data_IF_023025190956
#
_entry.id   IF_023025190956
#
_cell.length_a   1.000
_cell.length_b   1.000
_cell.length_c   1.000
_cell.angle_alpha   90.00
_cell.angle_beta   90.00
_cell.angle_gamma   90.00
#
_symmetry.space_group_name_H-M   'P 1'
#
loop_
_entity.id
_entity.type
_entity.pdbx_description
1 polymer ?
#
# COMPACT_ATOMS: atom_id res chain seq x y z
N UNK A 1 11.69 12.58 11.58
CA UNK A 1 11.22 13.42 10.39
C UNK A 1 9.65 12.59 9.76
N UNK A 2 8.91 13.59 9.70
CA UNK A 2 7.50 12.64 9.15
C UNK A 2 6.95 13.76 8.02
N UNK A 3 6.51 12.60 7.02
CA UNK A 3 6.10 13.45 5.21
C UNK A 3 4.99 12.88 4.98
N UNK A 4 3.85 13.44 4.68
CA UNK A 4 3.31 13.18 3.70
C UNK A 4 3.22 13.00 2.32
N UNK A 5 2.66 11.60 1.95
CA UNK A 5 2.71 11.50 0.61
C UNK A 5 1.50 11.65 -0.66
N UNK A 6 1.21 12.14 -1.22
CA UNK A 6 0.22 11.55 -1.96
C UNK A 6 0.25 10.93 -3.19
N UNK A 7 -0.32 10.21 -3.04
CA UNK A 7 -0.15 9.08 -4.40
C UNK A 7 -1.90 9.10 -5.27
N UNK A 8 -1.73 10.02 -6.52
CA UNK A 8 -3.34 9.95 -6.91
C UNK A 8 -3.90 9.04 -7.73
N UNK A 9 -4.74 8.77 -7.59
CA UNK A 9 -5.70 7.98 -8.31
C UNK A 9 -5.34 7.08 -9.47
N UNK A 10 -4.60 6.15 -9.00
CA UNK A 10 -4.49 5.12 -9.59
C UNK A 10 -5.80 4.26 -10.10
N UNK A 11 -5.44 3.19 -11.18
CA UNK A 11 -6.78 2.24 -11.37
C UNK A 11 -6.37 1.15 -9.87
N UNK A 12 -7.42 0.60 -9.75
CA UNK A 12 -8.05 -0.95 -8.86
C UNK A 12 -6.16 -1.65 -9.12
N UNK A 13 -5.63 -2.05 -8.18
CA UNK A 13 -4.47 -2.54 -7.96
C UNK A 13 -3.49 -2.61 -7.16
N UNK A 14 -2.09 -3.18 -7.26
CA UNK A 14 -0.98 -2.90 -6.77
C UNK A 14 0.16 -1.46 -7.69
N UNK A 15 0.84 -0.67 -6.82
CA UNK A 15 1.35 0.13 -7.11
C UNK A 15 2.29 0.53 -6.53
N UNK A 16 3.38 0.30 -6.99
CA UNK A 16 5.12 0.35 -6.27
C UNK A 16 5.25 1.95 -5.73
N UNK A 17 5.14 1.65 -4.64
CA UNK A 17 5.77 3.57 -4.25
C UNK A 17 7.27 3.59 -3.53
N UNK A 18 7.67 2.66 -3.67
CA UNK A 18 9.28 1.95 -2.75
C UNK A 18 10.04 3.64 -3.31
N UNK A 19 10.45 4.10 -4.33
CA UNK A 19 10.91 5.45 -4.75
C UNK A 19 10.74 6.51 -4.01
N UNK A 20 9.29 6.50 -3.66
CA UNK A 20 8.61 7.62 -3.21
C UNK A 20 8.71 7.52 -1.62
N UNK A 21 8.85 6.45 -1.24
CA UNK A 21 9.38 6.12 0.33
C UNK A 21 11.40 6.21 0.51
N UNK A 22 11.87 5.96 -0.37
CA UNK A 22 12.97 5.87 -0.22
C UNK A 22 13.37 7.23 -0.52
N UNK A 23 12.62 8.12 -1.03
CA UNK A 23 13.31 9.83 -1.20
C UNK A 23 13.25 10.38 0.09
N UNK A 24 11.93 9.73 1.16
CA UNK A 24 11.66 10.81 2.44
C UNK A 24 12.49 9.82 3.16
N UNK A 25 13.40 9.00 3.57
CA UNK A 25 14.24 8.35 4.02
C UNK A 25 15.32 9.32 3.69
N UNK A 26 15.81 9.31 2.45
CA UNK A 26 17.18 10.35 2.07
C UNK A 26 17.00 11.55 2.24
N UNK A 27 15.83 12.14 2.09
CA UNK A 27 15.83 13.63 2.93
C UNK A 27 15.54 13.35 4.74
N UNK A 28 15.44 12.54 5.32
CA UNK A 28 15.57 12.57 6.45
C UNK A 28 17.30 12.39 7.31
N UNK A 29 17.77 11.95 6.32
CA UNK A 29 19.76 11.96 7.01
C UNK A 29 19.78 11.39 7.59
N UNK A 30 18.82 10.39 8.13
CA UNK A 30 19.56 9.01 9.81
C UNK A 30 20.18 8.04 9.05
N UNK A 31 21.29 7.79 9.11
CA UNK A 31 22.08 6.27 8.71
C UNK A 31 21.28 4.94 9.22
N UNK A 32 20.94 5.09 10.71
CA UNK A 32 20.30 4.25 10.98
C UNK A 32 18.56 4.40 12.00
N UNK A 33 17.75 4.12 11.03
CA UNK A 33 16.32 4.31 11.78
C UNK A 33 15.42 3.28 11.35
N UNK A 34 13.60 3.79 11.90
CA UNK A 34 12.93 2.68 11.52
C UNK A 34 11.98 3.77 10.66
N UNK A 35 11.83 3.19 9.38
CA UNK A 35 11.21 3.80 8.46
C UNK A 35 10.03 3.31 8.83
N UNK A 36 8.44 4.07 9.12
CA UNK A 36 7.38 3.47 9.08
C UNK A 36 6.07 3.88 7.75
N UNK A 37 5.85 3.19 7.37
CA UNK A 37 4.65 3.96 6.06
C UNK A 37 3.20 3.31 6.74
N UNK A 38 2.38 4.43 6.41
CA UNK A 38 0.78 4.15 7.20
C UNK A 38 0.15 4.90 6.04
N UNK A 39 -0.68 4.01 5.59
CA UNK A 39 -1.83 4.32 4.50
C UNK A 39 -3.17 4.95 5.65
N UNK A 40 -3.24 6.19 5.15
CA UNK A 40 -4.63 7.01 5.97
C UNK A 40 -6.18 6.68 5.83
N UNK A 41 -6.52 5.27 5.27
CA UNK A 41 -7.61 5.17 4.26
C UNK A 41 -7.83 3.50 4.92
N UNK A 42 -9.15 3.74 5.25
CA UNK A 42 -9.56 2.17 5.08
C UNK A 42 -10.23 1.40 3.63
N UNK A 43 -10.06 1.92 2.91
CA UNK A 43 -10.40 0.90 1.40
C UNK A 43 -9.15 0.59 0.38
N UNK A 44 -7.99 1.35 1.25
CA UNK A 44 -7.04 1.03 0.56
C UNK A 44 -5.71 0.61 1.82
N UNK A 45 -4.77 -0.45 1.09
CA UNK A 45 -3.68 -0.70 1.89
C UNK A 45 -2.04 -0.75 1.54
N UNK A 46 -1.23 -1.17 2.22
CA UNK A 46 0.33 -0.87 2.35
C UNK A 46 0.85 -2.44 2.81
N UNK A 47 1.72 -3.00 1.76
CA UNK A 47 2.55 -4.15 1.87
C UNK A 47 3.94 -4.25 1.07
N UNK A 48 4.65 -5.13 1.57
CA UNK A 48 5.97 -5.32 0.94
C UNK A 48 5.81 -7.02 0.40
N UNK A 49 5.93 -6.46 -1.01
CA UNK A 49 6.19 -7.64 -1.90
C UNK A 49 6.74 -8.06 -3.00
N UNK A 50 6.43 -8.79 -4.00
CA UNK A 50 7.60 -8.88 -5.06
C UNK A 50 7.50 -7.36 -6.11
N UNK A 51 8.69 -6.87 -6.48
CA UNK A 51 8.60 -5.72 -7.30
C UNK A 51 9.34 -6.11 -8.91
N UNK A 52 9.60 -7.72 -9.11
CA UNK A 52 10.41 -7.62 -10.11
C UNK A 52 9.82 -8.42 -10.85
N UNK A 53 8.92 -9.41 -10.85
CA UNK A 53 7.90 -9.97 -11.77
C UNK A 53 6.63 -9.07 -11.65
N UNK A 54 5.79 -8.87 -13.27
CA UNK A 54 4.48 -8.41 -12.94
C UNK A 54 3.78 -9.42 -13.06
N UNK A 55 4.00 -10.66 -13.12
CA UNK A 55 3.00 -12.10 -12.75
C UNK A 55 2.83 -12.10 -11.25
N UNK A 56 3.22 -11.92 -10.49
CA UNK A 56 3.73 -11.79 -9.23
C UNK A 56 2.34 -10.87 -8.43
N UNK A 57 2.73 -9.83 -9.13
CA UNK A 57 1.75 -8.59 -9.13
C UNK A 57 0.18 -9.28 -9.24
N UNK A 58 0.10 -9.47 -10.69
CA UNK A 58 -1.23 -9.70 -11.41
C UNK A 58 -2.06 -11.24 -10.37
N UNK A 59 -1.02 -12.03 -9.98
CA UNK A 59 -1.73 -13.21 -9.34
C UNK A 59 -2.46 -12.68 -8.04
N UNK A 60 -1.50 -12.11 -7.45
CA UNK A 60 -1.76 -11.38 -6.14
C UNK A 60 -3.18 -10.54 -6.00
N UNK A 61 -3.29 -9.57 -7.29
CA UNK A 61 -4.28 -8.56 -7.47
C UNK A 61 -5.39 -9.83 -7.60
N UNK A 62 -5.79 -11.04 -8.53
CA UNK A 62 -6.62 -11.88 -8.81
C UNK A 62 -6.96 -12.86 -7.70
N UNK A 63 -5.87 -13.05 -6.65
CA UNK A 63 -6.31 -13.73 -5.49
C UNK A 63 -7.11 -12.93 -4.43
N UNK A 64 -6.80 -11.45 -4.19
CA UNK A 64 -7.31 -10.38 -3.37
C UNK A 64 -8.95 -10.34 -4.27
N UNK A 65 -9.38 -10.40 -5.33
CA UNK A 65 -10.18 -10.20 -5.90
C UNK A 65 -11.17 -11.76 -5.81
N UNK A 66 -10.90 -12.76 -5.63
CA UNK A 66 -10.88 -13.79 -5.56
C UNK A 66 -11.65 -14.18 -3.58
N UNK A 67 -11.05 -13.66 -2.90
CA UNK A 67 -10.91 -13.59 -1.64
C UNK A 67 -12.25 -12.81 -0.80
N UNK A 68 -12.09 -11.46 -1.71
CA UNK A 68 -13.09 -10.51 -1.36
C UNK A 68 -13.49 -10.01 -2.10
N UNK A 69 -15.24 -10.93 -3.06
CA UNK A 69 -15.71 -10.66 -4.34
C UNK A 69 -16.57 -9.57 -3.77
N UNK A 70 -16.60 -8.81 -4.94
CA UNK A 70 -17.41 -8.30 -4.76
C UNK A 70 -19.54 -8.67 -4.62
N UNK A 71 -20.37 -7.49 -4.50
CA UNK A 71 -21.48 -8.29 -4.93
C UNK A 71 -21.79 -9.62 -4.23
N UNK A 72 -21.38 -9.76 -2.68
CA UNK A 72 -21.81 -10.41 -1.77
C UNK A 72 -23.04 -10.18 -1.56
N UNK A 73 -23.93 -10.88 -1.37
CA UNK A 73 -25.90 -10.60 -0.42
C UNK A 73 -25.58 -10.51 0.88
N UNK A 74 -24.81 -10.51 1.46
CA UNK A 74 -24.57 -10.30 2.67
C UNK A 74 -23.91 -8.90 2.81
N UNK A 75 -23.42 -8.75 2.07
CA UNK A 75 -22.82 -7.20 2.34
C UNK A 75 -23.61 -5.84 2.73
N UNK A 76 -23.80 -5.44 2.98
CA UNK A 76 -24.69 -4.30 4.02
C UNK A 76 -23.73 -3.01 3.76
N UNK A 77 -22.55 -2.94 3.52
CA UNK A 77 -21.62 -1.71 3.40
C UNK A 77 -20.99 -1.58 1.87
N UNK A 78 -22.10 -0.81 1.18
CA UNK A 78 -22.58 -0.71 -0.23
C UNK A 78 -22.54 0.69 -0.45
N UNK A 79 -22.65 1.84 0.03
CA UNK A 79 -23.35 3.07 -0.24
C UNK A 79 -22.29 3.57 -1.45
N UNK A 80 -20.74 3.38 -1.34
CA UNK A 80 -20.05 3.64 -1.88
C UNK A 80 -19.76 2.98 -3.49
N UNK A 81 -20.40 1.91 -3.85
CA UNK A 81 -20.66 0.95 -4.79
C UNK A 81 -20.78 -0.27 -4.43
N UNK A 82 -20.29 -1.26 -5.58
CA UNK A 82 -20.18 -2.72 -5.39
C UNK A 82 -18.57 -3.37 -4.46
N UNK A 83 -17.50 -2.25 -4.81
CA UNK A 83 -16.40 -2.25 -4.51
C UNK A 83 -15.94 -1.71 -3.38
N UNK A 84 -16.89 -1.04 -2.51
CA UNK A 84 -17.29 -0.71 -1.22
C UNK A 84 -16.50 -1.48 0.11
N UNK A 85 -17.69 -2.73 0.55
CA UNK A 85 -17.77 -3.50 1.55
C UNK A 85 -16.39 -4.41 0.98
N UNK A 86 -16.06 -4.99 -0.05
CA UNK A 86 -14.80 -5.97 -0.60
C UNK A 86 -13.30 -4.98 -0.62
N UNK A 87 -13.37 -3.33 -0.57
CA UNK A 87 -12.10 -2.82 -0.76
C UNK A 87 -11.68 -2.57 1.13
N UNK A 88 -12.79 -2.83 2.22
CA UNK A 88 -12.31 -2.81 3.55
C UNK A 88 -11.54 -4.41 4.03
N UNK A 89 -12.12 -5.29 3.63
CA UNK A 89 -11.63 -6.64 3.51
C UNK A 89 -10.46 -7.02 3.07
N UNK A 90 -10.28 -6.32 1.99
CA UNK A 90 -8.81 -6.45 0.96
C UNK A 90 -7.57 -5.35 1.56
N UNK A 91 -8.44 -4.53 2.67
CA UNK A 91 -7.73 -3.54 3.37
C UNK A 91 -7.13 -4.74 4.80
N UNK A 92 -7.97 -5.00 5.38
CA UNK A 92 -7.66 -5.70 6.26
C UNK A 92 -6.56 -7.24 5.96
N UNK A 93 -6.36 -7.25 5.34
CA UNK A 93 -6.02 -8.66 4.57
C UNK A 93 -3.68 -7.90 4.25
N UNK A 94 -4.61 -6.72 3.58
CA UNK A 94 -2.64 -6.14 3.59
C UNK A 94 -2.61 -5.39 4.58
N UNK A 95 -3.05 -4.91 5.27
CA UNK A 95 -3.01 -3.70 6.51
C UNK A 95 -2.88 -2.64 6.13
N UNK A 96 -2.03 -1.50 7.05
CA UNK A 96 -2.31 -0.11 6.65
C UNK A 96 -1.16 0.36 7.19
N UNK A 97 -0.18 -0.34 7.39
CA UNK A 97 0.94 0.22 7.79
C UNK A 97 2.12 -1.12 7.70
N UNK A 98 3.33 -0.51 7.17
CA UNK A 98 4.87 -1.30 7.13
C UNK A 98 5.44 -0.83 7.89
N UNK A 99 6.37 -1.15 8.92
CA UNK A 99 7.69 -0.86 9.35
C UNK A 99 9.39 -1.52 8.35
N UNK A 100 10.39 -0.20 7.66
CA UNK A 100 11.26 -0.88 7.14
C UNK A 100 12.81 -0.49 8.08
N UNK A 101 13.47 -1.54 8.28
CA UNK A 101 14.86 -0.64 9.20
C UNK A 101 15.57 0.21 7.94
N UNK A 102 16.05 0.94 8.19
CA UNK A 102 17.23 2.03 7.48
C UNK A 102 18.60 1.78 7.80
N UNK A 103 19.46 1.86 7.41
CA UNK A 103 20.66 0.41 6.93
C UNK A 103 21.69 1.54 6.04
N UNK A 104 22.85 2.30 6.81
CA UNK A 104 23.71 3.08 5.89
C UNK A 104 22.70 3.98 4.88
N UNK A 105 21.67 4.54 5.43
CA UNK A 105 20.99 5.64 5.16
C UNK A 105 19.75 5.14 3.82
N UNK A 106 19.32 3.82 3.90
CA UNK A 106 18.59 3.08 2.97
C UNK A 106 17.83 2.42 3.41
N UNK A 107 16.79 2.17 2.80
CA UNK A 107 15.27 1.22 2.77
C UNK A 107 16.13 -0.45 2.95
N UNK A 108 16.21 -0.97 4.06
CA UNK A 108 16.76 -2.17 4.27
C UNK A 108 15.73 -3.12 3.69
N UNK A 109 15.41 -2.95 2.26
CA UNK A 109 14.91 -4.11 1.42
C UNK A 109 15.47 -5.21 0.91
N UNK A 110 14.79 -6.21 0.77
CA UNK A 110 15.20 -7.77 0.00
C UNK A 110 15.57 -6.89 -1.41
N UNK A 111 16.26 -7.80 -1.80
CA UNK A 111 17.00 -7.46 -3.10
C UNK A 111 15.36 -7.41 -4.36
N UNK A 112 14.04 -8.33 -3.95
CA UNK A 112 12.87 -8.37 -4.59
C UNK A 112 11.96 -7.47 -4.24
N UNK A 113 12.10 -6.66 -2.83
CA UNK A 113 10.78 -6.40 -2.09
C UNK A 113 10.78 -4.82 -2.12
N UNK A 114 9.73 -4.36 -2.99
CA UNK A 114 8.85 -3.36 -3.03
C UNK A 114 8.07 -2.99 -1.93
N UNK A 115 7.82 -1.80 -1.73
CA UNK A 115 6.72 -1.34 -0.89
C UNK A 115 5.64 -1.10 -1.71
N UNK A 116 4.27 -1.54 -1.71
CA UNK A 116 3.42 -1.35 -2.86
C UNK A 116 2.33 -0.33 -1.89
N UNK A 117 1.32 0.51 -2.66
CA UNK A 117 0.26 1.45 -2.35
C UNK A 117 -1.01 -0.16 -2.88
N UNK A 118 -1.27 -1.03 -2.57
CA UNK A 118 -2.61 -1.42 -2.38
C UNK A 118 -4.19 -0.91 -2.69
N UNK A 119 -4.40 -0.49 -3.83
CA UNK A 119 -5.95 0.42 -3.98
C UNK A 119 -6.82 -0.83 -4.50
N UNK A 120 -7.80 -0.54 -3.93
CA UNK A 120 -9.36 -1.70 -4.21
C UNK A 120 -10.38 -1.22 -4.41
N UNK A 121 -10.21 0.45 -4.97
CA UNK A 121 -11.15 1.46 -5.58
C UNK A 121 -10.89 1.40 -7.27
N UNK A 122 -12.25 1.17 -7.62
CA UNK A 122 -12.28 1.63 -8.72
C UNK A 122 -12.10 2.71 -9.23
N UNK A 123 -12.54 3.76 -8.57
CA UNK A 123 -12.68 5.11 -8.74
C UNK A 123 -12.20 5.82 -7.33
N UNK A 124 -10.71 5.45 -7.45
CA UNK A 124 -10.47 5.91 -5.97
C UNK A 124 -10.43 7.48 -5.83
N UNK A 125 -10.50 7.84 -4.52
CA UNK A 125 -9.56 9.12 -4.63
C UNK A 125 -8.26 9.21 -4.56
N UNK A 126 -7.33 10.66 -3.88
CA UNK A 126 -6.02 10.80 -3.16
C UNK A 126 -5.75 9.91 -2.11
N UNK A 127 -5.06 8.93 -2.09
CA UNK A 127 -4.67 8.16 -1.11
C UNK A 127 -3.39 9.18 -0.82
N UNK A 128 -3.48 9.07 0.67
CA UNK A 128 -2.46 10.13 1.59
C UNK A 128 -1.94 8.87 2.41
N UNK A 129 -0.21 8.97 2.30
CA UNK A 129 0.93 8.08 3.03
C UNK A 129 1.65 8.68 3.72
N UNK A 130 1.17 8.47 5.64
CA UNK A 130 2.66 9.20 6.06
C UNK A 130 3.53 8.28 6.05
N UNK A 131 4.79 9.11 5.82
CA UNK A 131 6.26 8.13 6.02
C UNK A 131 6.85 9.07 7.36
N UNK A 132 6.75 7.72 8.11
CA UNK A 132 7.96 8.21 9.93
C UNK A 132 9.25 7.54 9.64
N UNK A 133 10.18 8.74 10.00
CA UNK A 133 11.62 8.28 9.86
C UNK A 133 12.08 8.53 11.29
N UNK A 134 12.50 7.27 12.22
CA UNK A 134 13.16 7.47 13.52
C UNK A 134 14.52 6.74 13.97
#
# INVERSE_FOLDING_TARGET
MNRTIEVKGHRRGLHEITSMVADVVRDAGLEEALCTVFVKHTSAGVCIQENADPSARRDMEAWLDRVAPEDEPWYTHVDEGPDDMPSHLKAILTGTAVSIPVVDGRLALGTWQGVHLCEFRDRPSTRRIVVMVR
#
